data_IF_149022845906
#
_entry.id   IF_149022845906
#
_cell.length_a   1.000
_cell.length_b   1.000
_cell.length_c   1.000
_cell.angle_alpha   90.00
_cell.angle_beta   90.00
_cell.angle_gamma   90.00
#
_symmetry.space_group_name_H-M   'P 1'
#
loop_
_entity.id
_entity.type
_entity.pdbx_description
1 polymer ?
#
# COMPACT_ATOMS: atom_id res chain seq x y z
N UNK A 1 -5.88 -11.66 9.06
CA UNK A 1 -7.08 -10.62 9.25
C UNK A 1 -8.11 -11.75 8.49
N UNK A 2 -9.37 -11.87 9.11
CA UNK A 2 -10.42 -12.61 8.51
C UNK A 2 -10.97 -11.80 7.33
N UNK A 3 -11.30 -12.88 6.45
CA UNK A 3 -12.18 -12.52 5.10
C UNK A 3 -13.16 -11.41 5.42
N UNK A 4 -14.54 -11.68 6.10
CA UNK A 4 -14.87 -10.53 6.65
C UNK A 4 -15.04 -9.42 6.85
N UNK A 5 -13.40 -9.08 7.26
CA UNK A 5 -12.71 -7.39 7.47
C UNK A 5 -12.20 -6.81 6.24
N UNK A 6 -12.20 -7.50 5.38
CA UNK A 6 -11.58 -7.19 3.91
C UNK A 6 -13.03 -6.94 3.01
N UNK A 7 -14.37 -7.97 3.41
CA UNK A 7 -15.45 -7.45 2.56
C UNK A 7 -16.46 -6.07 2.99
N UNK A 8 -15.46 -5.36 2.91
CA UNK A 8 -15.93 -4.19 3.49
C UNK A 8 -15.64 -3.12 2.28
N UNK A 9 -16.28 -1.70 2.47
CA UNK A 9 -15.51 -0.82 0.98
C UNK A 9 -14.26 -0.62 0.91
N UNK A 10 -13.61 -0.50 -0.47
CA UNK A 10 -11.78 -0.25 -0.12
C UNK A 10 -11.92 0.87 0.41
N UNK A 11 -12.86 2.08 0.44
CA UNK A 11 -12.33 3.15 1.10
C UNK A 11 -12.44 2.74 2.99
N UNK A 12 -13.22 1.80 3.15
CA UNK A 12 -13.06 1.38 4.44
C UNK A 12 -11.82 1.05 4.82
N UNK A 13 -11.73 -0.37 4.09
CA UNK A 13 -10.76 -1.27 4.40
C UNK A 13 -8.87 -0.16 4.20
N UNK A 14 -8.95 0.59 3.23
CA UNK A 14 -7.49 1.01 2.73
C UNK A 14 -7.44 1.99 4.30
N UNK A 15 -8.37 2.76 4.97
CA UNK A 15 -8.09 3.94 5.98
C UNK A 15 -7.60 2.72 7.32
N UNK A 16 -8.28 1.54 7.32
CA UNK A 16 -8.07 0.65 8.45
C UNK A 16 -7.06 -0.13 8.36
N UNK A 17 -6.32 -0.12 7.00
CA UNK A 17 -4.93 -0.54 6.56
C UNK A 17 -3.78 -0.24 7.59
N UNK A 18 -3.61 1.12 7.39
CA UNK A 18 -2.71 1.66 7.64
C UNK A 18 -2.54 1.78 9.41
N UNK A 19 -1.48 1.03 9.84
CA UNK A 19 -1.11 0.62 11.05
C UNK A 19 -0.87 -1.03 11.27
N UNK A 20 -1.92 -1.46 10.06
CA UNK A 20 -1.62 -3.25 10.26
C UNK A 20 -0.37 -3.62 9.59
N UNK A 21 0.55 -4.66 9.35
CA UNK A 21 1.83 -4.70 9.45
C UNK A 21 1.47 -6.09 7.67
N UNK A 22 1.86 -5.32 7.11
CA UNK A 22 2.05 -6.58 5.62
C UNK A 22 3.10 -7.39 6.25
N UNK A 23 2.89 -9.20 6.30
CA UNK A 23 4.08 -9.73 6.37
C UNK A 23 3.99 -11.14 5.80
N UNK A 24 5.31 -11.34 5.85
CA UNK A 24 5.56 -12.29 4.52
C UNK A 24 6.50 -13.83 4.95
N UNK A 25 6.61 -14.69 4.72
CA UNK A 25 6.87 -15.74 5.14
C UNK A 25 8.46 -16.46 3.99
N UNK A 26 9.19 -16.29 4.19
CA UNK A 26 9.86 -16.51 2.92
C UNK A 26 10.90 -17.38 3.28
N UNK A 27 11.64 -18.82 2.75
CA UNK A 27 13.10 -19.15 3.07
C UNK A 27 13.06 -19.46 4.74
N UNK A 28 12.39 -19.33 5.56
CA UNK A 28 12.60 -19.83 7.16
C UNK A 28 11.98 -18.60 7.67
N UNK A 29 12.55 -17.31 7.14
CA UNK A 29 12.18 -15.95 7.73
C UNK A 29 10.93 -15.48 7.42
N UNK A 30 10.94 -14.19 8.51
CA UNK A 30 9.56 -13.45 8.38
C UNK A 30 9.94 -12.38 8.15
N UNK A 31 9.51 -11.52 7.70
CA UNK A 31 9.36 -10.23 7.49
C UNK A 31 8.56 -9.14 7.47
N UNK A 32 8.08 -8.46 8.24
CA UNK A 32 7.25 -7.47 8.59
C UNK A 32 7.69 -6.66 8.33
N UNK A 33 6.55 -5.27 8.17
CA UNK A 33 6.46 -3.88 8.48
C UNK A 33 5.04 -3.20 8.23
N UNK A 34 4.79 -2.03 9.05
CA UNK A 34 3.71 -1.63 9.58
C UNK A 34 3.35 -0.94 7.99
N UNK A 35 2.02 -1.06 7.56
CA UNK A 35 2.01 -0.46 6.53
C UNK A 35 1.41 1.15 7.19
N UNK A 36 1.96 2.29 6.09
CA UNK A 36 1.90 3.62 6.26
C UNK A 36 1.34 4.11 4.89
N UNK A 37 0.96 3.87 3.78
CA UNK A 37 0.60 4.15 2.66
C UNK A 37 0.00 3.18 1.69
N UNK A 38 -1.53 3.77 1.54
CA UNK A 38 -2.24 2.76 0.75
C UNK A 38 -3.03 3.58 -0.79
N UNK A 39 -3.25 3.43 -1.47
CA UNK A 39 -4.43 3.62 -2.60
C UNK A 39 -5.72 2.30 -2.52
N UNK A 40 -6.54 3.43 -2.50
CA UNK A 40 -8.26 2.73 -2.64
C UNK A 40 -8.84 2.56 -4.31
N UNK A 41 -9.16 1.61 -4.88
CA UNK A 41 -9.54 1.25 -6.42
C UNK A 41 -11.38 0.81 -5.87
N UNK A 42 -11.93 1.51 -6.56
CA UNK A 42 -13.37 1.39 -5.80
C UNK A 42 -14.43 0.46 -6.29
N UNK A 43 -13.57 -0.04 -8.04
CA UNK A 43 -14.76 -0.93 -9.37
C UNK A 43 -14.90 -0.16 -9.84
N UNK A 44 -15.70 -0.40 -10.75
CA UNK A 44 -16.28 -0.38 -11.90
C UNK A 44 -16.99 1.30 -12.25
N UNK A 45 -17.40 2.16 -11.13
CA UNK A 45 -17.47 3.32 -11.31
C UNK A 45 -15.91 4.24 -11.81
N UNK A 46 -15.04 3.59 -10.77
CA UNK A 46 -13.13 4.47 -10.90
C UNK A 46 -12.76 4.20 -12.22
N UNK A 47 -12.77 5.41 -13.02
CA UNK A 47 -11.95 4.96 -13.99
C UNK A 47 -10.04 4.92 -13.93
N UNK A 48 -9.91 4.92 -12.53
CA UNK A 48 -8.40 4.70 -12.51
C UNK A 48 -8.19 3.33 -12.20
N UNK A 49 -8.99 2.56 -12.10
CA UNK A 49 -9.38 1.09 -11.65
C UNK A 49 -8.65 0.21 -12.60
N UNK A 50 -8.00 -0.65 -12.54
CA UNK A 50 -8.38 -1.84 -13.62
C UNK A 50 -9.37 -2.80 -14.33
N UNK A 51 -10.61 -2.07 -12.84
CA UNK A 51 -11.86 -2.96 -13.48
C UNK A 51 -12.75 -2.07 -14.05
N UNK A 52 -12.01 -0.58 -14.15
CA UNK A 52 -13.56 0.53 -14.67
C UNK A 52 -14.23 -0.20 -15.76
N UNK A 53 -15.29 0.43 -15.95
CA UNK A 53 -16.36 0.07 -16.49
C UNK A 53 -16.76 -1.59 -16.04
N UNK A 54 -16.43 -1.76 -15.17
CA UNK A 54 -17.21 -3.58 -14.77
C UNK A 54 -15.53 -4.56 -16.00
N UNK A 55 -14.89 -4.29 -16.61
CA UNK A 55 -14.07 -4.20 -17.49
C UNK A 55 -13.27 -5.61 -16.22
N UNK A 56 -13.80 -7.66 -16.26
CA UNK A 56 -13.31 -8.25 -16.43
C UNK A 56 -12.41 -9.33 -17.78
N UNK A 57 -11.08 -8.91 -17.28
CA UNK A 57 -9.94 -9.33 -18.01
C UNK A 57 -9.16 -10.83 -17.21
N UNK A 58 -8.00 -11.73 -17.72
CA UNK A 58 -7.49 -12.69 -16.91
C UNK A 58 -6.90 -12.24 -15.98
N UNK A 59 -6.43 -11.33 -15.81
CA UNK A 59 -6.09 -9.74 -15.19
C UNK A 59 -6.42 -9.97 -14.00
N UNK A 60 -7.70 -8.76 -14.08
CA UNK A 60 -8.60 -8.11 -13.23
C UNK A 60 -9.09 -9.12 -12.41
N UNK A 61 -9.78 -10.57 -13.24
CA UNK A 61 -10.40 -11.62 -12.70
C UNK A 61 -10.92 -11.92 -11.27
N UNK A 62 -9.41 -11.81 -10.57
CA UNK A 62 -9.48 -11.76 -9.55
C UNK A 62 -10.09 -10.87 -8.46
N UNK A 63 -10.12 -9.74 -8.88
CA UNK A 63 -10.49 -8.89 -8.05
C UNK A 63 -12.33 -8.86 -8.30
N UNK A 64 -13.22 -9.69 -8.50
CA UNK A 64 -14.27 -9.98 -9.00
C UNK A 64 -14.41 -11.29 -7.86
N UNK A 65 -13.41 -11.78 -7.11
CA UNK A 65 -13.63 -12.91 -6.38
C UNK A 65 -13.65 -12.31 -4.73
N UNK A 66 -13.85 -13.37 -3.93
CA UNK A 66 -13.46 -12.99 -2.61
C UNK A 66 -12.38 -12.41 -1.94
N UNK A 67 -13.29 -11.07 -1.19
CA UNK A 67 -12.30 -10.34 -0.48
C UNK A 67 -11.23 -11.05 0.43
N UNK A 68 -10.09 -10.51 0.77
CA UNK A 68 -8.87 -11.04 1.45
C UNK A 68 -7.97 -11.89 0.36
N UNK A 69 -8.25 -11.45 -0.62
CA UNK A 69 -7.00 -12.44 -1.92
C UNK A 69 -6.47 -11.46 -2.48
N UNK A 70 -5.15 -12.11 -2.30
CA UNK A 70 -4.08 -10.68 -3.48
C UNK A 70 -4.29 -10.90 -4.79
N UNK A 71 -4.07 -9.43 -4.87
CA UNK A 71 -4.06 -9.25 -6.86
C UNK A 71 -2.83 -8.46 -6.77
N UNK A 72 -1.75 -9.32 -7.24
CA UNK A 72 -0.54 -8.91 -7.87
C UNK A 72 -0.52 -9.27 -8.69
N UNK A 73 0.02 -7.80 -9.60
CA UNK A 73 0.31 -7.89 -11.17
C UNK A 73 1.59 -7.03 -11.34
N UNK A 74 2.27 -7.33 -12.80
CA UNK A 74 3.74 -6.94 -13.20
C UNK A 74 3.69 -5.58 -13.86
N UNK A 75 3.91 -4.52 -14.08
CA UNK A 75 4.14 -3.13 -13.98
C UNK A 75 5.13 -2.85 -14.93
N UNK A 76 5.15 -2.03 -16.12
CA UNK A 76 6.12 -1.28 -16.78
C UNK A 76 7.70 -2.52 -17.25
N UNK A 77 7.31 -4.09 -17.44
CA UNK A 77 7.92 -5.32 -17.52
C UNK A 77 9.59 -4.98 -16.64
N UNK A 78 8.93 -4.09 -15.51
CA UNK A 78 10.04 -4.58 -14.29
C UNK A 78 9.84 -4.65 -12.71
N UNK A 79 8.50 -4.40 -12.66
CA UNK A 79 8.17 -4.19 -11.20
C UNK A 79 6.39 -5.07 -10.85
N UNK A 80 6.26 -5.83 -9.74
CA UNK A 80 5.14 -6.27 -9.28
C UNK A 80 4.71 -5.24 -8.55
N UNK A 81 3.43 -5.09 -8.04
CA UNK A 81 2.00 -4.45 -7.32
C UNK A 81 1.66 -5.51 -6.66
N UNK A 82 1.52 -5.07 -5.10
CA UNK A 82 0.65 -5.79 -4.36
C UNK A 82 -0.72 -4.98 -4.14
N UNK A 83 -1.91 -6.16 -3.91
CA UNK A 83 -3.03 -5.33 -3.72
C UNK A 83 -4.10 -6.56 -3.10
N UNK A 84 -4.81 -5.68 -2.33
CA UNK A 84 -5.87 -6.76 -1.67
C UNK A 84 -7.25 -6.52 -2.03
N UNK A 85 -7.71 -7.59 -2.29
CA UNK A 85 -8.80 -7.71 -2.87
C UNK A 85 -10.20 -7.17 -1.44
N UNK A 86 -10.84 -6.04 -2.20
CA UNK A 86 -12.14 -5.62 -1.11
C UNK A 86 -13.24 -5.67 -1.16
N UNK A 87 -14.29 -5.39 -0.67
CA UNK A 87 -15.73 -5.68 -0.73
C UNK A 87 -16.51 -6.94 -1.27
N UNK A 88 -17.94 -6.65 -1.65
CA UNK A 88 -18.42 -7.65 -1.82
C UNK A 88 -17.90 -8.33 -2.96
N UNK A 89 -17.59 -9.95 -3.22
CA UNK A 89 -17.78 -10.94 -4.16
C UNK A 89 -18.33 -10.29 -5.66
N UNK A 90 -17.73 -10.33 -6.63
CA UNK A 90 -18.08 -9.70 -8.12
C UNK A 90 -18.30 -8.12 -8.19
N UNK A 91 -17.78 -7.27 -6.75
CA UNK A 91 -17.51 -6.12 -6.95
C UNK A 91 -16.03 -5.73 -7.05
N UNK A 92 -15.59 -5.32 -8.11
CA UNK A 92 -14.29 -5.94 -8.54
C UNK A 92 -13.23 -4.22 -7.65
N UNK A 93 -13.56 -4.09 -6.45
CA UNK A 93 -12.36 -3.37 -5.42
C UNK A 93 -11.32 -3.81 -5.28
N UNK A 94 -10.43 -3.06 -5.04
CA UNK A 94 -8.95 -3.19 -4.82
C UNK A 94 -7.78 -2.35 -3.40
N UNK A 95 -7.43 -2.68 -2.45
CA UNK A 95 -6.38 -1.18 -2.06
C UNK A 95 -4.91 -2.07 -2.28
N UNK A 96 -4.31 -1.14 -2.82
CA UNK A 96 -2.99 -1.00 -3.42
C UNK A 96 -2.25 -0.72 -2.03
N UNK A 97 -1.48 -1.77 -1.63
CA UNK A 97 -0.29 -1.45 -0.84
C UNK A 97 0.88 -0.48 -1.46
N UNK A 98 1.35 0.88 -0.95
CA UNK A 98 2.14 1.89 -1.58
C UNK A 98 3.63 1.76 -0.49
N UNK A 99 3.12 1.98 0.88
CA UNK A 99 4.33 2.19 1.96
C UNK A 99 3.86 1.49 3.26
N UNK A 100 5.47 1.33 3.23
CA UNK A 100 5.26 0.03 4.67
C UNK A 100 6.43 1.48 5.56
N UNK A 101 6.83 1.07 6.77
CA UNK A 101 7.52 1.49 7.71
C UNK A 101 8.98 1.53 7.51
N UNK A 102 9.65 2.35 6.18
CA UNK A 102 11.24 2.61 6.17
C UNK A 102 10.93 2.20 4.43
N UNK A 103 9.95 2.01 3.88
CA UNK A 103 9.77 2.13 2.54
C UNK A 103 8.80 2.62 1.76
N UNK A 104 9.01 3.58 1.20
CA UNK A 104 7.86 4.39 0.29
C UNK A 104 8.43 3.61 -1.40
N UNK A 105 7.11 3.24 -2.13
CA UNK A 105 6.76 3.09 -3.23
C UNK A 105 6.66 2.02 -3.72
N UNK A 106 5.28 1.51 -4.02
CA UNK A 106 4.53 0.16 -4.60
C UNK A 106 5.49 -1.08 -4.72
N UNK A 107 6.39 -0.79 -5.89
CA UNK A 107 7.48 -1.60 -6.25
C UNK A 107 8.61 -1.52 -5.66
N UNK A 108 8.46 -1.00 -4.23
CA UNK A 108 9.62 -1.07 -3.43
C UNK A 108 9.17 -2.03 -2.39
N UNK A 109 7.95 -1.99 -2.05
CA UNK A 109 7.44 -2.62 -0.95
C UNK A 109 7.69 -4.08 -1.53
N UNK A 110 6.88 -4.45 -2.76
CA UNK A 110 6.50 -5.94 -3.43
C UNK A 110 8.24 -6.43 -3.42
N UNK A 111 8.96 -5.60 -3.48
CA UNK A 111 10.71 -6.34 -3.90
C UNK A 111 11.35 -6.87 -2.67
N UNK A 112 10.96 -5.24 -1.73
CA UNK A 112 11.36 -5.79 -0.11
C UNK A 112 10.79 -7.42 0.77
N UNK A 113 9.41 -7.38 -0.18
CA UNK A 113 8.46 -8.65 0.78
C UNK A 113 9.09 -9.63 -0.11
N UNK A 114 9.96 -9.97 -1.53
CA UNK A 114 9.92 -10.98 -1.98
C UNK A 114 8.89 -11.14 -2.78
N UNK A 115 7.45 -10.31 -2.77
CA UNK A 115 6.20 -10.38 -3.63
C UNK A 115 6.06 -10.68 -5.18
N UNK A 116 5.51 -11.76 -5.66
CA UNK A 116 5.85 -11.99 -7.14
C UNK A 116 4.15 -12.31 -7.42
N UNK A 117 4.03 -12.71 -8.29
CA UNK A 117 2.99 -12.84 -9.28
C UNK A 117 1.86 -14.26 -8.59
N UNK A 118 2.73 -15.14 -8.67
CA UNK A 118 2.05 -16.32 -7.62
C UNK A 118 1.66 -16.37 -6.54
N UNK A 119 1.36 -15.14 -5.93
CA UNK A 119 0.67 -14.81 -4.86
C UNK A 119 -0.80 -14.33 -5.48
N UNK A 120 -0.88 -14.05 -6.81
CA UNK A 120 -2.29 -13.36 -7.12
C UNK A 120 -2.99 -14.80 -6.81
N UNK A 121 -4.21 -14.38 -6.57
CA UNK A 121 -5.60 -15.29 -6.30
C UNK A 121 -4.54 -15.57 -4.94
N UNK A 122 -4.05 -15.93 -4.09
CA UNK A 122 -3.87 -16.75 -3.21
C UNK A 122 -4.43 -15.79 -2.18
N UNK A 123 -4.84 -16.33 -1.15
CA UNK A 123 -5.31 -15.64 0.48
C UNK A 123 -4.64 -15.48 1.34
N UNK A 124 -5.25 -14.17 2.18
CA UNK A 124 -4.27 -13.21 2.81
C UNK A 124 -4.05 -14.09 4.20
N UNK A 125 -3.65 -15.23 4.53
CA UNK A 125 -3.30 -15.81 5.31
C UNK A 125 -1.77 -16.45 5.64
N UNK A 126 -1.82 -16.84 6.99
CA UNK A 126 -0.04 -17.96 7.29
C UNK A 126 0.14 -18.72 6.40
N UNK A 127 -0.78 -19.52 6.12
CA UNK A 127 -0.96 -20.94 4.89
C UNK A 127 -0.05 -20.56 3.62
N UNK A 128 -0.66 -19.26 2.98
CA UNK A 128 0.39 -18.63 1.39
C UNK A 128 0.93 -17.86 1.95
N UNK A 129 1.71 -17.58 3.37
CA UNK A 129 2.71 -17.17 3.44
C UNK A 129 3.26 -15.93 3.16
N UNK A 130 1.77 -14.89 2.99
CA UNK A 130 1.37 -13.87 2.63
C UNK A 130 0.57 -13.56 3.38
N UNK A 131 0.22 -12.44 4.59
CA UNK A 131 -0.81 -11.77 4.93
C UNK A 131 -0.84 -10.73 5.97
N UNK A 132 -1.78 -10.06 6.42
CA UNK A 132 -2.08 -9.30 6.85
C UNK A 132 -1.87 -9.53 8.53
N UNK A 133 -1.36 -8.74 9.17
CA UNK A 133 -1.48 -8.70 11.13
C UNK A 133 -2.02 -7.59 11.61
N UNK A 134 -3.17 -7.66 12.47
CA UNK A 134 -3.13 -6.74 13.44
C UNK A 134 -2.53 -6.80 14.45
N UNK A 135 -2.04 -5.85 15.38
CA UNK A 135 -0.67 -5.91 16.01
C UNK A 135 -1.23 -4.34 17.39
N UNK A 136 -2.02 -4.18 16.91
CA UNK A 136 -2.97 -2.91 18.23
C UNK A 136 -2.41 -1.09 17.87
N UNK A 137 -1.32 -0.94 16.94
CA UNK A 137 -0.94 0.53 16.39
C UNK A 137 -2.25 1.13 15.91
N UNK A 138 -2.60 2.26 16.43
CA UNK A 138 -3.04 3.24 16.40
C UNK A 138 -3.11 4.22 15.85
N UNK A 139 -3.29 4.48 14.60
CA UNK A 139 -3.37 5.53 13.77
C UNK A 139 -3.92 6.86 14.54
N UNK A 140 -2.96 8.40 15.11
CA UNK A 140 -4.10 9.33 15.14
C UNK A 140 -4.20 10.48 14.48
N UNK A 141 -3.53 10.17 13.16
CA UNK A 141 -3.58 11.15 11.65
C UNK A 141 -3.51 9.99 10.80
N UNK A 142 -4.18 10.63 9.92
CA UNK A 142 -4.62 10.13 8.28
C UNK A 142 -4.56 11.36 6.94
N UNK A 143 -3.54 11.53 6.51
CA UNK A 143 -3.48 12.26 5.46
C UNK A 143 -4.20 11.34 4.40
N UNK A 144 -5.11 12.44 3.53
CA UNK A 144 -6.06 11.61 2.31
C UNK A 144 -5.61 12.97 1.16
N UNK A 145 -5.00 11.85 -0.17
CA UNK A 145 -4.96 13.18 -1.47
C UNK A 145 -4.92 12.24 -2.24
N UNK A 146 -4.78 12.76 -3.44
CA UNK A 146 -5.02 12.45 -4.81
C UNK A 146 -3.90 11.07 -4.78
N UNK A 147 -4.37 10.09 -5.68
CA UNK A 147 -3.55 8.70 -6.16
C UNK A 147 -2.63 8.77 -7.05
N UNK A 148 -1.57 8.45 -6.85
CA UNK A 148 -0.30 8.39 -7.79
C UNK A 148 -0.46 7.70 -8.90
N UNK A 149 0.14 8.34 -10.37
CA UNK A 149 -0.14 8.16 -11.76
C UNK A 149 -0.92 7.25 -11.94
N UNK A 150 -2.20 8.48 -12.42
CA UNK A 150 -3.65 7.97 -12.59
C UNK A 150 -4.33 9.23 -13.25
N UNK A 151 -3.34 10.24 -13.73
CA UNK A 151 -3.08 10.97 -14.84
C UNK A 151 -4.46 10.98 -15.50
N UNK A 152 -4.12 9.68 -16.35
CA UNK A 152 -5.48 9.19 -17.48
C UNK A 152 -6.67 9.07 -16.80
N UNK A 153 -6.90 8.88 -15.64
CA UNK A 153 -8.41 8.79 -14.78
C UNK A 153 -9.49 10.18 -15.26
N UNK A 154 -8.67 11.16 -16.40
CA UNK A 154 -9.91 12.54 -16.29
C UNK A 154 -9.77 13.24 -14.78
N UNK A 155 -10.05 14.22 -15.11
CA UNK A 155 -10.22 15.31 -14.01
C UNK A 155 -10.68 15.25 -12.72
N UNK A 156 -11.82 13.77 -12.56
CA UNK A 156 -13.00 14.00 -11.41
C UNK A 156 -12.21 12.63 -10.84
N UNK A 157 -11.36 11.84 -11.38
CA UNK A 157 -11.10 10.16 -10.58
C UNK A 157 -9.61 10.59 -10.21
N UNK A 158 -8.89 11.68 -11.45
CA UNK A 158 -7.36 11.82 -11.21
C UNK A 158 -7.05 12.20 -9.73
N UNK A 159 -8.07 13.09 -9.14
CA UNK A 159 -7.99 14.26 -7.96
C UNK A 159 -8.80 13.46 -7.15
N UNK A 160 -9.57 12.56 -7.07
CA UNK A 160 -10.18 11.61 -5.28
C UNK A 160 -9.19 11.60 -4.35
N UNK A 161 -9.60 11.87 -3.20
CA UNK A 161 -8.95 12.13 -2.06
C UNK A 161 -8.54 10.26 -1.84
N UNK A 162 -8.34 9.22 -2.93
CA UNK A 162 -8.38 7.93 -2.58
C UNK A 162 -7.18 7.11 -2.13
N UNK A 163 -5.82 8.28 -1.58
CA UNK A 163 -4.77 7.41 -1.24
C UNK A 163 -4.53 8.21 -0.05
N UNK A 164 -4.32 7.34 1.10
CA UNK A 164 -3.84 7.65 2.71
C UNK A 164 -2.74 6.77 3.04
N UNK A 165 -2.02 8.17 3.83
CA UNK A 165 -1.02 8.11 4.36
C UNK A 165 -1.01 8.40 5.94
N UNK A 166 -0.19 7.43 6.76
CA UNK A 166 -0.21 7.85 8.10
C UNK A 166 0.57 9.19 8.35
N UNK A 167 0.07 9.78 8.98
CA UNK A 167 1.12 10.88 9.35
C UNK A 167 1.52 10.97 10.65
N UNK A 168 1.25 10.16 11.65
CA UNK A 168 0.98 9.91 13.32
C UNK A 168 0.66 8.62 13.78
N UNK A 169 1.06 8.40 14.53
CA UNK A 169 0.61 6.77 15.70
C UNK A 169 0.27 7.72 17.02
N UNK A 170 -0.54 7.06 17.64
CA UNK A 170 -0.33 6.87 18.68
C UNK A 170 1.24 6.62 19.84
N UNK A 171 1.58 7.60 20.09
CA UNK A 171 3.08 7.08 20.69
C UNK A 171 2.50 6.39 22.23
N UNK A 172 2.46 5.27 22.45
CA UNK A 172 2.37 4.52 23.65
C UNK A 172 3.59 4.61 23.86
N UNK A 173 4.30 5.03 25.36
CA UNK A 173 5.34 5.20 25.81
C UNK A 173 6.28 4.14 25.67
N UNK A 174 6.36 3.38 24.94
CA UNK A 174 7.63 2.13 24.58
C UNK A 174 8.11 1.98 23.44
N UNK A 175 7.61 2.26 22.33
CA UNK A 175 8.46 2.25 21.11
C UNK A 175 7.50 3.10 19.59
N UNK A 176 8.08 4.41 19.81
CA UNK A 176 7.58 5.33 18.92
C UNK A 176 8.45 4.60 17.72
N UNK A 177 7.55 3.92 16.62
CA UNK A 177 8.53 3.91 14.98
C UNK A 177 9.51 5.57 14.74
N UNK A 178 10.37 4.99 14.32
CA UNK A 178 11.33 6.02 13.42
C UNK A 178 10.60 6.50 12.08
N UNK A 179 9.74 7.95 12.23
CA UNK A 179 9.39 8.92 11.36
C UNK A 179 10.18 9.42 10.87
N UNK A 180 10.88 9.22 9.68
CA UNK A 180 11.69 10.44 8.79
C UNK A 180 10.93 11.38 8.41
N UNK A 181 11.27 12.32 8.93
CA UNK A 181 10.51 13.93 8.94
C UNK A 181 11.00 14.53 7.85
N UNK A 182 10.29 14.44 6.56
CA UNK A 182 10.67 15.50 4.69
C UNK A 182 11.40 16.33 5.63
N UNK A 183 11.64 17.48 6.27
CA UNK A 183 11.72 18.73 6.57
C UNK A 183 13.51 18.88 6.90
N UNK A 184 13.77 17.79 7.04
CA UNK A 184 15.16 18.35 7.81
C UNK A 184 16.54 18.35 6.86
N UNK A 185 15.99 18.27 5.36
CA UNK A 185 16.82 18.16 4.07
C UNK A 185 17.46 20.24 3.63
N UNK A 186 16.87 20.74 4.41
CA UNK A 186 17.19 22.46 3.94
C UNK A 186 18.53 23.04 4.67
N UNK A 187 19.31 22.50 5.41
CA UNK A 187 20.02 23.32 6.03
C UNK A 187 21.50 23.05 5.99
N UNK A 188 22.29 22.10 5.86
CA UNK A 188 23.55 21.35 5.49
C UNK A 188 24.25 21.31 4.21
N UNK A 189 23.99 22.82 3.51
CA UNK A 189 24.86 23.15 2.35
C UNK A 189 25.60 24.42 2.39
N UNK A 190 25.81 24.90 3.53
CA UNK A 190 25.91 26.19 3.56
C UNK A 190 27.51 26.54 4.77
N UNK A 191 28.03 25.19 4.83
CA UNK A 191 29.63 25.34 5.55
C UNK A 191 31.05 24.66 4.69
N UNK A 192 31.06 24.24 3.58
CA UNK A 192 32.50 23.46 3.35
C UNK A 192 32.41 24.14 1.78
N UNK A 193 32.74 25.49 1.86
CA UNK A 193 33.71 25.86 0.91
C UNK A 193 33.90 26.93 1.65
N UNK A 194 35.45 27.30 2.35
CA UNK A 194 36.42 28.13 2.21
C UNK A 194 37.47 28.14 3.14
N UNK A 195 38.30 26.74 3.38
CA UNK A 195 39.37 26.79 3.65
C UNK A 195 40.12 26.09 2.08
N UNK A 196 41.00 26.71 1.36
CA UNK A 196 41.94 26.30 0.97
C UNK A 196 42.80 27.21 -0.67
N UNK A 197 43.25 28.40 -0.13
CA UNK A 197 44.19 29.01 -0.87
C UNK A 197 44.84 30.05 0.00
N UNK A 198 45.93 29.24 0.04
CA UNK A 198 47.30 29.93 0.79
C UNK A 198 48.42 29.00 0.92
N UNK A 199 49.22 29.19 -0.29
CA UNK A 199 50.38 29.26 -0.41
C UNK A 199 50.95 29.35 -1.61
#
# INVERSE_FOLDING_TARGET
MPRSWFARSALIVARELLGKYLVRRYRGRTIAAMITEVEAYTGPEDLASHAARGRRTARTAVMFGPAGRWYVYFTYGMHWLVNIVAGREGHPAAVLIRGVEGVSGPARVARTFRIAGSFTDMPANRRSGLWIEDRGVRVSRIVRGPRVGVGYAGAVWAKKPYRFMVSSVESDSASAPFFFDAESKKNNTLSRRRAHSRS
#
